data_IF_046642784073
#
_entry.id   IF_046642784073
#
_cell.length_a   1.000
_cell.length_b   1.000
_cell.length_c   1.000
_cell.angle_alpha   90.00
_cell.angle_beta   90.00
_cell.angle_gamma   90.00
#
_symmetry.space_group_name_H-M   'P 1'
#
loop_
_entity.id
_entity.type
_entity.pdbx_description
1 polymer ?
#
# COMPACT_ATOMS: atom_id res chain seq x y z
N UNK A 1 -37.35 18.98 24.49
CA UNK A 1 -37.37 17.55 24.71
C UNK A 1 -36.56 17.09 23.18
N UNK A 2 -37.13 17.45 22.14
CA UNK A 2 -36.51 17.84 20.42
C UNK A 2 -35.15 18.16 20.33
N UNK A 3 -34.85 19.58 21.14
CA UNK A 3 -33.70 19.78 20.89
C UNK A 3 -32.58 19.18 22.01
N UNK A 4 -33.01 18.69 22.74
CA UNK A 4 -31.81 17.72 24.13
C UNK A 4 -31.63 16.44 22.85
N UNK A 5 -32.23 16.18 21.89
CA UNK A 5 -32.57 14.59 22.03
C UNK A 5 -31.29 15.06 20.64
N UNK A 6 -31.65 16.50 19.62
CA UNK A 6 -30.65 16.43 18.43
C UNK A 6 -29.26 17.16 18.89
N UNK A 7 -29.14 18.04 20.44
CA UNK A 7 -27.95 17.81 20.68
C UNK A 7 -27.37 16.69 21.20
N UNK A 8 -27.18 15.39 21.97
CA UNK A 8 -26.99 14.59 22.28
C UNK A 8 -26.21 13.83 20.78
N UNK A 9 -27.65 13.52 19.78
CA UNK A 9 -27.42 13.25 18.63
C UNK A 9 -25.77 13.96 17.89
N UNK A 10 -25.80 15.18 17.88
CA UNK A 10 -24.65 16.15 17.42
C UNK A 10 -23.22 15.22 18.18
N UNK A 11 -23.96 15.22 19.64
CA UNK A 11 -22.57 15.47 20.34
C UNK A 11 -21.90 13.72 20.26
N UNK A 12 -22.54 12.72 19.75
CA UNK A 12 -22.08 11.74 20.01
C UNK A 12 -21.72 11.44 18.80
N UNK A 13 -21.91 12.04 17.47
CA UNK A 13 -21.44 12.23 16.03
C UNK A 13 -20.07 12.66 16.08
N UNK A 14 -19.52 13.94 16.89
CA UNK A 14 -18.17 14.78 17.48
C UNK A 14 -17.54 14.09 18.10
N UNK A 15 -18.09 12.80 19.22
CA UNK A 15 -17.27 11.80 20.14
C UNK A 15 -16.52 10.64 19.40
N UNK A 16 -17.29 10.26 18.11
CA UNK A 16 -17.15 8.90 17.31
C UNK A 16 -16.21 9.45 16.22
N UNK A 17 -16.66 10.61 15.74
CA UNK A 17 -15.17 11.41 14.73
C UNK A 17 -13.93 11.74 15.28
N UNK A 18 -13.52 12.17 16.47
CA UNK A 18 -12.71 12.15 16.93
C UNK A 18 -11.99 11.17 17.52
N UNK A 19 -12.62 10.08 17.99
CA UNK A 19 -11.96 8.53 18.53
C UNK A 19 -11.25 7.98 16.74
N UNK A 20 -11.95 8.03 15.76
CA UNK A 20 -11.20 7.68 14.60
C UNK A 20 -9.94 8.58 14.09
N UNK A 21 -9.85 9.34 14.69
CA UNK A 21 -8.68 10.39 14.04
C UNK A 21 -7.77 10.16 15.07
N UNK A 22 -8.30 10.25 16.40
CA UNK A 22 -7.23 9.54 17.27
C UNK A 22 -6.90 8.32 17.50
N UNK A 23 -6.87 7.27 16.66
CA UNK A 23 -7.01 6.06 16.19
C UNK A 23 -5.96 5.85 15.32
N UNK A 24 -5.97 7.16 14.29
CA UNK A 24 -5.55 6.77 13.20
C UNK A 24 -3.91 8.04 13.18
N UNK A 25 -4.00 9.02 14.43
CA UNK A 25 -2.71 9.18 14.59
C UNK A 25 -1.93 8.22 15.66
N UNK A 26 -2.29 7.74 16.68
CA UNK A 26 -1.53 6.96 17.71
C UNK A 26 -1.26 5.92 16.87
N UNK A 27 -1.99 4.93 15.82
CA UNK A 27 -0.93 4.12 14.66
C UNK A 27 -0.46 4.90 14.23
N UNK A 28 -0.30 6.19 13.40
CA UNK A 28 0.61 6.64 12.92
C UNK A 28 1.83 6.65 13.48
N UNK A 29 1.87 7.05 14.97
CA UNK A 29 3.03 7.17 15.74
C UNK A 29 4.16 5.92 16.07
N UNK A 30 3.01 5.11 15.88
CA UNK A 30 3.59 3.37 16.19
C UNK A 30 3.90 3.40 15.28
N UNK A 31 3.34 3.57 13.95
CA UNK A 31 4.65 3.00 12.34
C UNK A 31 5.24 4.16 12.35
N UNK A 32 5.19 5.15 12.72
CA UNK A 32 6.95 5.99 12.76
C UNK A 32 7.91 5.47 13.36
N UNK A 33 7.69 4.88 14.57
CA UNK A 33 8.72 4.60 15.76
C UNK A 33 9.02 3.16 14.99
N UNK A 34 8.71 2.02 14.20
CA UNK A 34 8.74 1.02 13.54
C UNK A 34 9.43 1.53 12.58
N UNK A 35 9.04 1.87 11.74
CA UNK A 35 9.63 2.51 10.34
C UNK A 35 11.17 3.10 10.87
N UNK A 36 11.38 3.86 11.47
CA UNK A 36 12.44 4.73 12.45
C UNK A 36 13.30 3.60 12.59
N UNK A 37 12.36 2.92 13.40
CA UNK A 37 14.04 1.32 14.16
C UNK A 37 14.31 0.79 12.65
N UNK A 38 13.51 0.30 12.15
CA UNK A 38 13.99 -0.81 10.68
C UNK A 38 14.69 -0.02 9.57
N UNK A 39 14.17 1.16 9.66
CA UNK A 39 15.91 1.94 8.80
C UNK A 39 16.76 2.74 9.49
N UNK A 40 16.73 2.52 10.76
CA UNK A 40 17.77 3.26 11.67
C UNK A 40 19.18 2.68 10.80
N UNK A 41 20.04 3.87 10.54
CA UNK A 41 21.87 3.79 10.36
C UNK A 41 22.95 3.93 10.80
N UNK A 42 23.48 3.27 11.38
CA UNK A 42 24.81 3.79 11.91
C UNK A 42 25.95 3.87 10.65
N UNK A 43 26.66 4.66 10.76
CA UNK A 43 27.31 5.78 9.74
C UNK A 43 28.17 4.73 8.78
N UNK A 44 28.18 3.44 8.68
CA UNK A 44 28.70 2.69 7.44
C UNK A 44 28.40 1.22 6.97
N UNK A 45 27.10 0.69 8.21
CA UNK A 45 26.51 -0.31 7.23
C UNK A 45 24.80 -0.61 8.10
N UNK A 46 23.81 -1.09 7.46
CA UNK A 46 22.88 -2.06 7.80
C UNK A 46 23.29 -2.95 9.16
N UNK A 47 22.99 -2.42 10.49
CA UNK A 47 23.30 -2.95 11.55
C UNK A 47 22.19 -3.75 12.05
N UNK A 48 21.05 -3.92 11.34
CA UNK A 48 19.97 -4.83 11.89
C UNK A 48 19.78 -6.11 11.07
N UNK A 49 20.31 -6.84 12.46
CA UNK A 49 19.84 -8.68 11.07
C UNK A 49 18.95 -8.65 10.49
N UNK A 50 18.60 -9.52 9.35
CA UNK A 50 17.51 -9.87 8.49
C UNK A 50 16.37 -10.23 9.40
N UNK A 51 16.47 -11.35 10.12
CA UNK A 51 15.21 -11.53 11.54
C UNK A 51 14.58 -10.28 12.50
N UNK A 52 15.48 -9.17 12.06
CA UNK A 52 14.79 -8.14 13.18
C UNK A 52 14.31 -7.31 12.09
N UNK A 53 14.99 -7.39 10.75
CA UNK A 53 14.13 -6.56 9.66
C UNK A 53 12.57 -7.04 9.50
N UNK A 54 12.58 -8.61 8.99
CA UNK A 54 11.28 -8.86 9.04
C UNK A 54 10.42 -8.97 10.07
N UNK A 55 10.58 -9.02 11.86
CA UNK A 55 10.29 -8.49 12.62
C UNK A 55 9.09 -7.88 12.45
N UNK A 56 10.40 -6.52 12.38
CA UNK A 56 9.66 -5.00 12.41
C UNK A 56 8.58 -5.01 11.19
N UNK A 57 8.94 -5.56 10.20
CA UNK A 57 8.07 -5.36 9.15
C UNK A 57 6.71 -6.06 8.84
N UNK A 58 6.99 -7.17 9.81
CA UNK A 58 5.49 -8.13 10.29
C UNK A 58 5.24 -7.04 11.50
N UNK A 59 5.64 -6.25 12.21
CA UNK A 59 4.81 -5.84 13.06
C UNK A 59 4.05 -4.41 12.40
N UNK A 60 4.80 -3.55 11.26
CA UNK A 60 4.55 -2.44 10.49
C UNK A 60 3.24 -3.24 9.88
N UNK A 61 3.22 -4.17 9.00
CA UNK A 61 1.92 -4.75 8.24
C UNK A 61 0.94 -5.21 9.32
N UNK A 62 0.96 -5.94 10.41
CA UNK A 62 -0.07 -5.89 11.07
C UNK A 62 -0.82 -4.65 11.79
N UNK A 63 0.04 -4.18 12.04
CA UNK A 63 -0.52 -2.29 11.83
C UNK A 63 -1.33 -1.66 10.85
N UNK A 64 -0.81 -1.90 10.40
CA UNK A 64 -1.77 -1.56 9.05
C UNK A 64 -2.99 -2.04 8.21
N UNK A 65 -2.85 -3.54 8.20
CA UNK A 65 -3.90 -4.36 8.19
C UNK A 65 -4.78 -3.49 9.53
N UNK A 66 -4.61 -3.23 10.75
CA UNK A 66 -5.84 -2.49 11.42
C UNK A 66 -6.15 -1.10 11.00
N UNK A 67 -5.18 -0.23 10.89
CA UNK A 67 -5.34 1.36 10.83
C UNK A 67 -5.93 1.67 9.70
N UNK A 68 -5.69 1.22 8.50
CA UNK A 68 -6.13 1.16 7.10
C UNK A 68 -7.68 0.51 7.04
N UNK A 69 -8.45 0.04 7.56
CA UNK A 69 -9.70 -0.58 7.78
C UNK A 69 -10.19 0.49 8.71
N UNK A 70 -9.78 1.33 9.05
CA UNK A 70 -10.81 2.89 9.46
C UNK A 70 -10.94 3.76 8.15
N UNK A 71 -12.81 3.86 8.08
CA UNK A 71 -13.58 4.87 7.37
C UNK A 71 -12.47 5.90 6.64
N UNK A 72 -11.95 6.72 7.82
CA UNK A 72 -11.08 8.04 7.23
C UNK A 72 -9.71 7.33 6.67
N UNK A 73 -9.08 6.40 6.52
CA UNK A 73 -7.50 6.21 6.17
C UNK A 73 -7.65 6.11 4.95
N UNK A 74 -8.59 5.93 4.07
CA UNK A 74 -8.17 6.47 3.02
C UNK A 74 -7.58 7.96 2.69
N UNK A 75 -7.98 9.03 3.60
CA UNK A 75 -8.27 10.54 3.34
C UNK A 75 -6.93 10.46 4.00
N UNK A 76 -6.45 10.33 5.11
CA UNK A 76 -5.29 10.24 6.26
C UNK A 76 -4.24 10.12 5.60
N UNK A 77 -3.26 11.47 5.71
CA UNK A 77 -2.42 11.54 5.18
C UNK A 77 -1.01 10.68 5.17
N UNK A 78 -1.14 10.15 6.92
CA UNK A 78 0.20 9.79 7.21
C UNK A 78 1.77 10.31 6.88
N UNK A 79 1.60 11.49 7.11
CA UNK A 79 2.55 12.46 6.65
C UNK A 79 4.18 12.42 7.57
N UNK A 80 4.07 11.41 8.47
CA UNK A 80 5.11 11.70 9.78
C UNK A 80 5.65 10.04 9.09
N UNK A 81 5.10 9.01 8.03
CA UNK A 81 5.84 7.99 7.65
C UNK A 81 6.45 8.32 6.50
N UNK A 82 7.47 8.98 6.82
CA UNK A 82 8.49 9.23 5.37
C UNK A 82 9.24 7.96 4.77
N UNK A 83 9.19 7.16 5.64
CA UNK A 83 10.08 5.46 5.01
C UNK A 83 8.96 5.18 4.53
N UNK A 84 7.64 4.85 4.22
CA UNK A 84 5.98 3.82 3.93
C UNK A 84 5.98 5.37 2.63
N UNK A 85 5.98 4.88 1.20
CA UNK A 85 5.51 4.44 0.12
C UNK A 85 4.38 4.90 -0.24
N UNK A 86 3.64 6.11 -0.09
CA UNK A 86 2.05 6.40 -0.19
C UNK A 86 1.89 7.36 -1.19
N UNK A 87 1.07 6.85 -2.18
CA UNK A 87 0.42 7.46 -3.65
C UNK A 87 -1.17 7.24 -3.37
N UNK A 88 -1.64 8.72 -3.83
CA UNK A 88 -3.45 8.51 -4.41
C UNK A 88 -3.53 8.42 -5.69
N UNK A 89 -3.98 7.99 -6.72
CA UNK A 89 -4.40 8.62 -7.84
C UNK A 89 -5.03 9.21 -7.52
N UNK A 90 -4.94 10.26 -8.94
CA UNK A 90 -5.81 11.54 -9.49
C UNK A 90 -7.08 11.75 -9.39
N UNK A 91 -7.61 10.40 -9.42
CA UNK A 91 -9.23 10.53 -9.53
C UNK A 91 -9.67 9.96 -7.67
N UNK A 92 -8.99 9.87 -6.88
CA UNK A 92 -9.38 9.18 -5.90
C UNK A 92 -9.86 8.77 -5.62
N UNK A 93 -9.91 7.35 -6.09
CA UNK A 93 -10.09 6.00 -5.80
C UNK A 93 -9.34 4.42 -5.58
N UNK A 94 -7.98 4.80 -5.83
CA UNK A 94 -6.78 4.59 -5.54
C UNK A 94 -5.98 5.01 -4.71
N UNK A 95 -5.42 4.12 -3.74
CA UNK A 95 -4.28 4.15 -2.86
C UNK A 95 -3.54 3.07 -2.55
N UNK A 96 -2.32 3.51 -2.61
CA UNK A 96 -1.19 2.28 -3.03
C UNK A 96 -0.26 2.61 -2.11
N UNK A 97 0.17 1.83 -0.90
CA UNK A 97 1.49 2.43 0.23
C UNK A 97 2.32 0.92 -0.20
N UNK A 98 3.52 0.97 -0.19
CA UNK A 98 4.77 0.22 -0.46
C UNK A 98 5.78 0.63 0.63
N UNK A 99 6.43 -0.85 0.89
CA UNK A 99 8.08 -0.74 1.13
C UNK A 99 8.39 -2.37 1.24
N UNK A 100 9.81 -1.85 1.28
CA UNK A 100 10.95 -2.98 0.94
C UNK A 100 12.22 -2.54 2.01
N UNK A 101 12.29 -4.39 2.25
CA UNK A 101 13.88 -4.20 3.19
C UNK A 101 14.74 -5.26 2.00
N UNK A 102 15.98 -4.76 2.58
CA UNK A 102 17.41 -5.86 1.50
C UNK A 102 17.38 -6.70 2.92
N UNK A 103 17.70 -7.78 2.84
CA UNK A 103 18.56 -8.80 3.73
C UNK A 103 19.97 -8.72 2.88
N UNK A 104 20.78 -9.76 3.49
CA UNK A 104 22.07 -9.86 3.29
C UNK A 104 21.92 -10.51 2.19
N UNK A 105 23.11 -11.04 1.36
CA UNK A 105 23.42 -11.54 -0.18
C UNK A 105 22.38 -10.67 -0.97
N UNK A 106 22.02 -9.48 -1.04
CA UNK A 106 20.94 -8.82 -1.84
C UNK A 106 19.71 -8.60 -2.01
N UNK A 107 19.13 -9.52 -1.83
CA UNK A 107 17.68 -10.11 -2.00
C UNK A 107 16.84 -8.75 -1.39
N UNK A 108 16.20 -8.48 -1.68
CA UNK A 108 14.85 -7.72 -1.38
C UNK A 108 13.14 -8.63 -1.25
N UNK A 109 12.66 -7.85 0.31
CA UNK A 109 11.13 -8.54 0.18
C UNK A 109 10.21 -7.27 0.37
N UNK A 110 9.42 -7.23 -0.47
CA UNK A 110 8.60 -6.41 -0.62
C UNK A 110 7.31 -6.56 0.13
N UNK A 111 6.87 -5.42 0.40
CA UNK A 111 5.16 -5.08 1.49
C UNK A 111 4.91 -3.97 0.72
N UNK A 112 3.23 -4.71 0.49
CA UNK A 112 2.49 -3.15 0.17
C UNK A 112 0.90 -3.34 -0.16
N UNK A 113 0.05 -2.83 0.39
CA UNK A 113 -1.20 -2.15 0.59
C UNK A 113 -2.57 -1.80 -0.77
N UNK A 114 -3.17 -2.00 -1.06
CA UNK A 114 -4.07 -1.47 -1.78
C UNK A 114 -5.41 -1.10 -1.15
N UNK A 115 -5.74 0.36 -1.25
CA UNK A 115 -6.64 0.85 -0.68
C UNK A 115 -7.63 1.13 -1.89
N UNK A 116 -8.72 0.59 -2.42
CA UNK A 116 -9.50 0.37 -3.63
C UNK A 116 -11.12 1.19 -3.42
N UNK A 117 -11.59 2.25 -3.63
CA UNK A 117 -13.03 2.52 -3.73
C UNK A 117 -13.78 2.36 -4.97
N UNK A 118 -14.72 1.61 -5.34
CA UNK A 118 -15.16 2.04 -6.40
C UNK A 118 -15.62 3.37 -6.95
N UNK A 119 -16.42 3.53 -6.10
CA UNK A 119 -17.20 5.11 -6.74
C UNK A 119 -16.82 6.07 -5.13
N UNK A 120 -16.41 7.66 -5.48
CA UNK A 120 -15.99 8.77 -4.33
C UNK A 120 -16.96 8.56 -3.31
N UNK A 121 -18.01 7.86 -3.47
CA UNK A 121 -18.90 8.35 -2.86
C UNK A 121 -18.65 7.26 -1.57
N UNK A 122 -18.07 5.90 -2.11
CA UNK A 122 -17.94 4.76 -1.42
C UNK A 122 -17.04 5.29 0.07
N UNK A 123 -17.74 5.37 1.09
CA UNK A 123 -17.30 6.04 2.66
C UNK A 123 -15.77 4.87 2.95
N UNK A 124 -16.01 3.61 2.72
CA UNK A 124 -15.27 2.29 3.38
C UNK A 124 -14.52 2.06 1.83
N UNK A 125 -12.73 2.47 1.77
CA UNK A 125 -11.78 1.94 0.80
C UNK A 125 -12.34 -0.04 0.85
N UNK A 126 -12.12 -0.52 0.00
CA UNK A 126 -11.78 -2.09 0.47
C UNK A 126 -9.95 -1.91 0.72
N UNK A 127 -9.94 -2.59 1.61
CA UNK A 127 -8.21 -2.93 2.07
C UNK A 127 -7.88 -4.10 1.34
N UNK A 128 -6.78 -4.37 0.39
CA UNK A 128 -5.86 -5.46 0.29
C UNK A 128 -4.89 -5.58 0.35
N UNK A 129 -4.30 -6.44 1.49
CA UNK A 129 -2.36 -7.15 1.32
C UNK A 129 -1.92 -7.48 0.26
N UNK A 130 -1.09 -6.77 0.05
CA UNK A 130 -0.59 -7.25 -1.14
C UNK A 130 0.59 -9.00 -0.62
N UNK A 131 0.92 -9.78 -1.53
CA UNK A 131 2.01 -10.73 -0.73
C UNK A 131 2.96 -10.80 -1.82
N UNK A 132 3.82 -10.11 -1.73
CA UNK A 132 5.81 -10.49 -2.71
C UNK A 132 5.72 -11.65 -2.99
N UNK A 133 5.14 -12.82 -4.24
CA UNK A 133 5.39 -13.46 -4.70
C UNK A 133 6.93 -13.94 -5.69
N UNK A 134 7.82 -13.02 -6.02
CA UNK A 134 8.90 -12.96 -7.25
C UNK A 134 9.00 -14.05 -6.65
N UNK A 135 10.06 -14.63 -6.08
CA UNK A 135 10.58 -16.10 -5.83
C UNK A 135 9.94 -17.13 -6.37
N UNK A 136 8.51 -17.03 -6.50
CA UNK A 136 8.15 -17.79 -6.69
C UNK A 136 7.67 -18.24 -8.38
N UNK A 137 7.56 -17.23 -8.94
CA UNK A 137 7.21 -16.34 -10.41
C UNK A 137 7.93 -16.62 -11.51
N UNK A 138 7.80 -17.33 -12.39
CA UNK A 138 9.08 -17.07 -13.69
C UNK A 138 9.58 -16.56 -14.48
N UNK A 139 10.73 -16.20 -14.30
CA UNK A 139 11.71 -14.99 -14.27
C UNK A 139 11.48 -14.23 -16.13
N UNK A 140 11.80 -15.68 -16.92
CA UNK A 140 11.45 -15.24 -18.07
C UNK A 140 10.02 -15.29 -18.79
N UNK A 141 8.90 -15.17 -17.96
CA UNK A 141 7.68 -15.05 -18.62
C UNK A 141 6.47 -14.01 -17.23
N UNK A 142 7.28 -13.58 -16.17
CA UNK A 142 6.51 -12.75 -15.34
C UNK A 142 5.43 -11.57 -16.04
N UNK A 143 6.24 -10.76 -17.25
CA UNK A 143 5.53 -9.96 -18.14
C UNK A 143 4.55 -10.47 -18.98
N UNK A 144 3.86 -11.77 -19.14
CA UNK A 144 3.04 -11.90 -19.80
C UNK A 144 1.96 -12.56 -18.42
N UNK A 145 2.14 -12.70 -17.13
CA UNK A 145 1.31 -12.89 -16.02
C UNK A 145 0.25 -11.98 -16.05
N UNK A 146 -1.42 -12.31 -15.95
CA UNK A 146 -1.84 -12.03 -15.02
C UNK A 146 -2.20 -12.32 -13.43
N UNK A 147 -1.35 -11.59 -12.47
CA UNK A 147 -1.02 -11.76 -11.04
C UNK A 147 -2.16 -11.26 -10.31
N UNK A 148 -2.48 -12.26 -9.12
CA UNK A 148 -3.74 -11.65 -7.82
C UNK A 148 -2.39 -10.72 -7.13
N UNK A 149 -3.37 -9.62 -6.22
CA UNK A 149 -2.70 -9.00 -4.96
C UNK A 149 -1.74 -10.13 -3.91
N UNK A 150 -2.10 -11.70 -4.26
CA UNK A 150 -1.74 -12.64 -3.45
C UNK A 150 -0.35 -13.38 -4.21
N UNK A 151 -0.11 -13.07 -5.24
CA UNK A 151 1.07 -13.14 -6.42
C UNK A 151 2.01 -11.84 -6.76
N UNK A 152 1.52 -10.63 -5.88
CA UNK A 152 2.36 -9.51 -6.07
C UNK A 152 3.72 -9.55 -6.74
N UNK A 153 4.25 -9.20 -7.71
CA UNK A 153 5.62 -9.22 -8.15
C UNK A 153 6.64 -8.37 -7.09
N UNK A 154 5.63 -7.10 -6.63
CA UNK A 154 6.41 -6.62 -5.39
C UNK A 154 7.31 -5.69 -5.93
N UNK A 155 6.97 -4.14 -5.77
CA UNK A 155 7.79 -3.12 -6.38
C UNK A 155 7.48 -2.00 -5.13
N UNK A 156 8.44 -0.79 -5.11
CA UNK A 156 8.37 0.16 -4.64
C UNK A 156 7.56 1.44 -6.01
N UNK A 157 6.14 1.40 -5.75
CA UNK A 157 5.76 2.67 -6.54
C UNK A 157 5.75 3.37 -5.94
N UNK A 158 6.34 4.71 -6.98
CA UNK A 158 6.42 6.34 -7.36
C UNK A 158 5.22 7.29 -8.02
N UNK A 159 4.66 6.41 -8.79
CA UNK A 159 3.40 7.20 -9.40
C UNK A 159 2.37 6.22 -10.04
N UNK A 160 1.28 6.45 -10.11
CA UNK A 160 0.17 6.61 -10.54
C UNK A 160 -0.38 6.96 -11.55
N UNK A 161 -0.94 6.23 -12.53
CA UNK A 161 -1.94 7.23 -13.63
C UNK A 161 -3.20 6.15 -14.17
N UNK A 162 -4.09 6.98 -13.72
CA UNK A 162 -5.32 6.41 -14.03
C UNK A 162 -5.55 6.27 -15.83
N UNK A 163 -6.21 5.06 -16.09
CA UNK A 163 -6.37 5.20 -17.23
C UNK A 163 -7.79 4.84 -17.69
N UNK A 164 -8.51 5.40 -18.33
CA UNK A 164 -9.96 4.96 -18.52
C UNK A 164 -9.84 4.58 -20.06
N UNK A 165 -10.16 3.18 -20.19
CA UNK A 165 -9.95 2.48 -22.00
C UNK A 165 -11.52 1.74 -22.24
N UNK A 166 -12.31 2.31 -23.21
CA UNK A 166 -13.23 1.44 -23.77
C UNK A 166 -13.96 1.32 -22.20
N UNK A 167 -14.58 0.34 -21.61
CA UNK A 167 -15.48 -0.11 -20.41
C UNK A 167 -14.70 -0.52 -19.39
N UNK A 168 -13.30 -0.60 -19.33
CA UNK A 168 -12.49 -0.84 -18.05
C UNK A 168 -11.64 0.38 -17.83
N UNK A 169 -11.36 0.47 -16.28
CA UNK A 169 -10.64 0.93 -15.84
C UNK A 169 -9.39 0.63 -15.46
N UNK A 170 -7.97 0.98 -15.15
CA UNK A 170 -6.92 0.49 -14.99
C UNK A 170 -6.02 1.54 -14.00
N UNK A 171 -5.34 1.10 -13.69
CA UNK A 171 -3.64 2.19 -13.41
C UNK A 171 -2.71 1.51 -13.56
N UNK A 172 -1.69 2.61 -14.17
CA UNK A 172 -0.71 2.02 -14.51
C UNK A 172 0.27 2.58 -13.79
N UNK A 173 0.82 2.02 -12.41
CA UNK A 173 1.90 1.68 -11.55
C UNK A 173 2.95 1.72 -11.72
N UNK A 174 4.18 2.99 -11.82
CA UNK A 174 6.05 3.21 -12.07
C UNK A 174 5.93 2.82 -10.70
N UNK A 175 7.23 2.19 -10.50
CA UNK A 175 8.05 1.33 -9.51
C UNK A 175 9.31 1.23 -9.96
N UNK A 176 10.04 1.24 -8.57
CA UNK A 176 11.43 0.39 -8.75
C UNK A 176 11.05 -0.85 -7.74
N UNK A 177 11.87 -1.73 -8.27
CA UNK A 177 12.68 -3.07 -7.63
C UNK A 177 13.85 -3.56 -7.38
N UNK A 178 14.63 -3.75 -6.54
CA UNK A 178 15.56 -3.80 -6.18
C UNK A 178 15.51 -5.38 -6.61
N UNK A 179 16.00 -6.31 -7.23
CA UNK A 179 15.72 -7.22 -7.96
C UNK A 179 17.26 -8.72 -6.80
N UNK A 180 18.45 -8.05 -6.85
CA UNK A 180 19.68 -8.80 -6.79
C UNK A 180 20.83 -7.23 -5.57
N UNK A 181 22.06 -8.19 -4.96
CA UNK A 181 22.98 -7.20 -5.12
C UNK A 181 23.54 -6.01 -5.95
N UNK A 182 23.29 -6.61 -7.30
CA UNK A 182 23.79 -6.05 -8.54
C UNK A 182 23.18 -5.27 -9.28
N UNK A 183 21.35 -6.03 -9.49
CA UNK A 183 20.46 -5.06 -10.58
C UNK A 183 19.01 -4.78 -9.70
N UNK A 184 18.90 -3.68 -10.51
CA UNK A 184 17.51 -2.82 -10.08
C UNK A 184 16.86 -3.04 -11.32
N UNK A 185 15.66 -2.97 -11.04
CA UNK A 185 14.45 -2.67 -12.32
C UNK A 185 13.85 -1.74 -12.00
N UNK A 186 13.28 -0.97 -13.25
CA UNK A 186 12.03 -0.11 -13.13
C UNK A 186 11.01 -1.24 -14.16
N UNK A 187 9.49 -0.74 -12.67
CA UNK A 187 8.78 -1.79 -13.17
C UNK A 187 7.60 -0.79 -13.72
N UNK A 188 6.92 -1.22 -14.21
CA UNK A 188 5.74 -0.48 -15.23
C UNK A 188 4.80 -2.22 -15.10
N UNK A 189 3.81 -1.66 -13.92
CA UNK A 189 2.50 -2.60 -13.54
C UNK A 189 0.90 -1.85 -14.11
N UNK A 190 0.33 -3.10 -14.79
CA UNK A 190 -1.27 -2.62 -14.77
C UNK A 190 -2.02 -2.92 -13.91
N UNK A 191 -2.49 -2.55 -12.92
CA UNK A 191 -3.42 -2.54 -11.68
C UNK A 191 -5.21 -2.31 -12.23
N UNK A 192 -5.78 -3.25 -12.13
CA UNK A 192 -7.37 -3.08 -12.32
C UNK A 192 -7.85 -3.78 -11.38
N UNK A 193 -9.07 -3.87 -11.50
CA UNK A 193 -9.98 -4.21 -10.51
C UNK A 193 -11.14 -5.41 -11.57
N UNK A 194 -11.50 -6.77 -11.00
CA UNK A 194 -12.44 -7.72 -11.59
C UNK A 194 -13.71 -7.26 -10.59
N UNK A 195 -14.96 -7.81 -11.15
CA UNK A 195 -16.26 -7.32 -10.90
C UNK A 195 -16.43 -7.42 -9.36
N UNK A 196 -15.52 -8.27 -8.54
CA UNK A 196 -15.80 -8.23 -6.94
C UNK A 196 -14.78 -7.59 -6.33
N UNK A 197 -13.86 -6.82 -6.70
CA UNK A 197 -13.23 -5.43 -6.45
C UNK A 197 -11.39 -6.24 -6.12
N UNK A 198 -11.32 -7.35 -6.59
CA UNK A 198 -9.80 -7.89 -6.10
C UNK A 198 -9.12 -7.80 -7.02
N UNK A 199 -7.90 -6.72 -6.28
CA UNK A 199 -6.51 -6.37 -7.74
C UNK A 199 -6.15 -7.55 -8.62
N UNK A 200 -6.28 -6.91 -9.65
CA UNK A 200 -5.48 -7.94 -10.62
C UNK A 200 -4.00 -6.96 -11.28
N UNK A 201 -2.89 -7.43 -11.40
CA UNK A 201 -1.65 -7.14 -12.23
C UNK A 201 -1.73 -7.38 -13.27
N UNK A 202 -0.72 -6.52 -14.47
CA UNK A 202 -0.22 -7.67 -15.48
C UNK A 202 -1.75 -7.59 -16.20
N UNK A 203 -1.62 -6.36 -17.30
CA UNK A 203 -3.04 -6.71 -18.76
C UNK A 203 -1.93 -6.23 -19.87
N UNK A 204 -2.17 -7.34 -20.78
CA UNK A 204 -1.71 -6.67 -21.84
C UNK A 204 -2.33 -5.20 -22.64
N UNK A 205 -2.24 -3.87 -22.41
CA UNK A 205 -2.66 -2.58 -23.21
C UNK A 205 -1.24 -2.36 -23.64
N UNK A 206 -0.03 -2.39 -23.86
CA UNK A 206 0.95 -1.86 -24.63
C UNK A 206 1.07 -2.40 -25.98
N UNK A 207 0.80 -1.84 -27.00
CA UNK A 207 0.95 -2.30 -28.45
C UNK A 207 2.34 -2.39 -28.79
N UNK A 208 2.99 -3.23 -29.12
CA UNK A 208 4.59 -3.78 -30.18
C UNK A 208 3.66 -2.57 -31.52
N UNK A 209 5.01 -1.85 -31.34
CA UNK A 209 5.12 -1.48 -32.70
C UNK A 209 5.29 -2.52 -33.90
#
# INVERSE_FOLDING_TARGET
>A
MKYLILISFLFSFYLSTAQYNRALFDSEAKLKIWFDSLFSRNETRYTLPDSKKIAFSDSIRRELVSVLNIEDAFSFPFDSLTKLGKLTSSDSLLRVFSWNIRLKGGKYIFYGFVLYRNHLSSNIAKVIELTDKTDSLPDNEVENLTLSGKQWYGASYYQIIPVNEKKQKYYILIGWKGYNAYVNRKVVDVLFFNKKGKPLFGKNIFKSE
#
